data_IF_516142279347
#
_entry.id   IF_516142279347
#
_cell.length_a   1.000
_cell.length_b   1.000
_cell.length_c   1.000
_cell.angle_alpha   90.00
_cell.angle_beta   90.00
_cell.angle_gamma   90.00
#
_symmetry.space_group_name_H-M   'P 1'
#
loop_
_entity.id
_entity.type
_entity.pdbx_description
1 polymer ?
#
# COMPACT_ATOMS: atom_id res chain seq x y z
N UNK A 1 -43.99 20.66 3.27
CA UNK A 1 -44.40 19.52 2.50
C UNK A 1 -43.94 18.24 3.51
N UNK A 2 -43.96 17.60 3.57
CA UNK A 2 -44.22 16.47 4.77
C UNK A 2 -43.78 14.94 3.73
N UNK A 3 -42.54 14.90 3.66
CA UNK A 3 -41.99 13.58 2.69
C UNK A 3 -42.21 12.45 3.64
N UNK A 4 -42.32 12.41 4.50
CA UNK A 4 -42.34 11.23 5.27
C UNK A 4 -42.88 9.86 4.87
N UNK A 5 -43.87 10.00 4.22
CA UNK A 5 -44.49 8.68 3.92
C UNK A 5 -44.69 8.00 1.96
N UNK A 6 -43.11 8.76 1.23
CA UNK A 6 -42.85 8.77 -0.35
C UNK A 6 -42.01 7.37 -0.31
N UNK A 7 -43.23 5.96 -0.56
CA UNK A 7 -42.05 4.88 -0.33
C UNK A 7 -41.34 5.07 -1.94
N UNK A 8 -40.12 5.46 -1.67
CA UNK A 8 -39.63 5.71 -3.05
C UNK A 8 -38.27 4.30 -2.72
N UNK A 9 -38.09 3.32 -3.78
CA UNK A 9 -37.80 2.28 -4.03
C UNK A 9 -36.22 2.44 -4.77
N UNK A 10 -35.88 2.80 -4.37
CA UNK A 10 -33.78 3.18 -4.90
C UNK A 10 -33.32 1.94 -4.70
N UNK A 11 -33.08 1.76 -6.45
CA UNK A 11 -32.45 0.80 -7.14
C UNK A 11 -30.95 0.34 -5.93
N UNK A 12 -30.86 -0.76 -6.27
CA UNK A 12 -29.12 -1.28 -5.52
C UNK A 12 -28.04 -0.07 -5.87
N UNK A 13 -28.25 -0.10 -7.21
CA UNK A 13 -26.94 0.64 -8.00
C UNK A 13 -26.70 2.11 -7.58
N UNK A 14 -28.23 2.70 -7.53
CA UNK A 14 -28.76 4.44 -7.07
C UNK A 14 -28.23 4.64 -5.39
N UNK A 15 -28.36 3.38 -4.34
CA UNK A 15 -27.99 3.37 -3.34
C UNK A 15 -26.60 3.18 -3.36
N UNK A 16 -25.37 3.08 -4.17
CA UNK A 16 -23.87 3.05 -4.19
C UNK A 16 -23.44 4.06 -4.89
N UNK A 17 -24.63 4.74 -5.36
CA UNK A 17 -24.10 6.20 -6.30
C UNK A 17 -24.14 7.10 -5.10
N UNK A 18 -25.44 7.00 -4.24
CA UNK A 18 -25.57 7.72 -2.78
C UNK A 18 -25.13 7.62 -1.94
N UNK A 19 -24.11 6.35 -1.63
CA UNK A 19 -23.70 6.10 -1.01
C UNK A 19 -22.28 7.07 -0.97
N UNK A 20 -21.54 6.81 -2.07
CA UNK A 20 -20.08 7.58 -3.01
C UNK A 20 -20.55 8.78 -2.70
N UNK A 21 -21.81 9.41 -3.45
CA UNK A 21 -21.70 11.09 -3.54
C UNK A 21 -21.72 11.13 -1.40
N UNK A 22 -22.78 10.92 -0.88
CA UNK A 22 -22.87 11.41 0.52
C UNK A 22 -21.50 11.23 1.05
N UNK A 23 -20.58 10.65 0.96
CA UNK A 23 -19.32 11.00 1.61
C UNK A 23 -19.19 12.11 0.87
N UNK A 24 -19.25 13.28 1.97
CA UNK A 24 -19.35 14.67 1.91
C UNK A 24 -17.39 15.20 1.28
N UNK A 25 -16.41 14.34 0.86
CA UNK A 25 -15.17 14.79 1.17
C UNK A 25 -14.33 13.40 0.19
N UNK A 26 -14.93 12.36 -0.55
CA UNK A 26 -13.80 11.55 -1.03
C UNK A 26 -13.39 12.29 -2.06
N UNK A 27 -11.97 12.30 -1.99
CA UNK A 27 -11.15 12.59 -3.11
C UNK A 27 -11.76 12.42 -3.84
N UNK A 28 -12.17 13.88 -5.28
CA UNK A 28 -12.75 13.37 -6.13
C UNK A 28 -11.87 12.26 -7.54
N UNK A 29 -10.55 12.08 -6.87
CA UNK A 29 -10.00 11.48 -7.55
C UNK A 29 -10.21 10.11 -7.33
N UNK A 30 -10.51 9.90 -5.79
CA UNK A 30 -10.87 8.20 -5.79
C UNK A 30 -12.50 7.84 -6.35
N UNK A 31 -13.01 8.64 -6.26
CA UNK A 31 -14.53 8.05 -6.69
C UNK A 31 -14.62 8.37 -8.54
N UNK A 32 -13.44 9.10 -8.95
CA UNK A 32 -13.45 9.38 -10.57
C UNK A 32 -12.73 7.61 -10.81
N UNK A 33 -11.58 7.36 -9.96
CA UNK A 33 -11.16 5.86 -10.43
C UNK A 33 -11.80 4.52 -9.89
N UNK A 34 -12.41 4.73 -9.14
CA UNK A 34 -13.21 3.75 -8.59
C UNK A 34 -14.50 3.85 -9.82
N UNK A 35 -14.96 4.64 -10.14
CA UNK A 35 -16.26 4.69 -11.74
C UNK A 35 -15.29 4.69 -12.86
N UNK A 36 -14.21 4.23 -12.81
CA UNK A 36 -13.63 4.66 -14.42
C UNK A 36 -14.06 3.14 -14.93
N UNK A 37 -14.71 3.05 -16.17
CA UNK A 37 -14.32 1.75 -16.72
C UNK A 37 -15.72 0.70 -16.22
N UNK A 38 -16.09 1.17 -14.88
CA UNK A 38 -17.27 0.26 -14.63
C UNK A 38 -18.83 0.83 -15.11
N UNK A 39 -19.34 0.00 -15.87
CA UNK A 39 -20.66 0.01 -15.69
C UNK A 39 -21.71 -0.03 -15.05
N UNK A 40 -21.64 -0.93 -13.83
CA UNK A 40 -22.27 -1.25 -12.67
C UNK A 40 -21.80 -1.62 -11.42
N UNK A 41 -21.92 -0.95 -10.21
CA UNK A 41 -21.81 -1.16 -9.22
C UNK A 41 -22.64 -1.42 -7.91
N UNK A 42 -21.69 -1.72 -6.82
CA UNK A 42 -22.64 -2.80 -5.70
C UNK A 42 -22.32 -2.33 -4.43
N UNK A 43 -22.82 -1.88 -3.44
CA UNK A 43 -22.74 -1.67 -2.28
C UNK A 43 -21.58 -2.79 -1.62
N UNK A 44 -21.39 -3.40 -1.68
CA UNK A 44 -20.38 -4.44 -1.74
C UNK A 44 -18.98 -3.82 -2.12
N UNK A 45 -18.84 -3.62 -3.22
CA UNK A 45 -17.71 -3.22 -3.85
C UNK A 45 -17.18 -2.00 -3.60
N UNK A 46 -18.50 -0.91 -3.38
CA UNK A 46 -18.09 0.31 -2.49
C UNK A 46 -17.52 -0.10 -1.31
N UNK A 47 -18.04 -0.59 -0.36
CA UNK A 47 -17.70 -0.83 1.28
C UNK A 47 -16.40 -1.05 1.31
N UNK A 48 -15.53 -1.81 0.26
CA UNK A 48 -14.40 -3.07 -0.19
C UNK A 48 -13.24 -2.25 -0.62
N UNK A 49 -13.52 -1.03 -1.28
CA UNK A 49 -12.94 -0.12 -1.97
C UNK A 49 -12.80 0.86 -0.90
N UNK A 50 -13.59 1.39 -0.32
CA UNK A 50 -13.28 1.99 0.94
C UNK A 50 -12.48 1.93 1.75
N UNK A 51 -12.24 0.51 2.62
CA UNK A 51 -11.95 -0.08 3.22
C UNK A 51 -10.19 -0.15 2.85
N UNK A 52 -10.00 -0.29 1.53
CA UNK A 52 -9.12 -0.46 0.88
C UNK A 52 -8.35 0.69 0.88
N UNK A 53 -9.00 1.84 0.44
CA UNK A 53 -8.61 3.22 0.73
C UNK A 53 -8.31 3.74 2.13
N UNK A 54 -8.76 3.76 3.03
CA UNK A 54 -8.35 3.88 4.53
C UNK A 54 -7.13 2.88 5.07
N UNK A 55 -7.03 1.64 4.50
CA UNK A 55 -5.99 1.12 4.85
C UNK A 55 -4.57 1.44 4.11
N UNK A 56 -4.80 2.07 2.36
CA UNK A 56 -3.72 2.47 2.48
C UNK A 56 -3.31 4.14 2.64
N UNK A 57 -3.94 4.74 3.25
CA UNK A 57 -3.98 5.89 4.01
C UNK A 57 -2.79 5.97 5.41
N UNK A 58 -3.64 4.54 6.35
CA UNK A 58 -2.79 4.14 7.43
C UNK A 58 -0.80 3.18 6.75
N UNK A 59 -1.38 2.79 5.58
CA UNK A 59 0.31 2.14 5.25
C UNK A 59 1.02 3.33 4.79
N UNK A 60 0.35 4.57 3.93
CA UNK A 60 1.13 5.61 3.76
C UNK A 60 1.79 6.69 4.90
N UNK A 61 1.24 6.64 5.52
CA UNK A 61 1.15 7.13 6.96
C UNK A 61 2.25 6.48 7.70
N UNK A 62 2.25 5.45 7.63
CA UNK A 62 3.12 3.95 8.35
C UNK A 62 4.84 4.18 8.05
N UNK A 63 4.59 4.36 6.88
CA UNK A 63 6.26 4.26 5.95
C UNK A 63 6.75 5.26 6.21
N UNK A 64 6.79 6.28 6.66
CA UNK A 64 7.37 7.56 7.32
C UNK A 64 8.03 7.18 9.10
N UNK A 65 7.45 6.25 9.31
CA UNK A 65 7.98 5.24 10.86
C UNK A 65 8.90 4.09 10.55
N UNK A 66 9.70 4.14 8.87
CA UNK A 66 10.57 3.31 9.00
C UNK A 66 11.91 2.80 9.94
N UNK A 67 11.09 2.82 11.48
CA UNK A 67 12.59 2.27 11.95
C UNK A 67 13.10 0.69 11.41
N UNK A 68 14.23 1.10 10.22
CA UNK A 68 14.98 -0.21 9.96
C UNK A 68 15.13 -1.05 10.68
N UNK A 69 14.51 -2.27 10.85
CA UNK A 69 15.22 -2.98 12.24
C UNK A 69 16.50 -3.62 11.58
N UNK A 70 17.66 -3.12 11.61
CA UNK A 70 18.71 -3.76 11.28
C UNK A 70 19.14 -4.87 12.36
N UNK A 71 19.04 -6.03 12.33
CA UNK A 71 19.24 -7.15 12.78
C UNK A 71 20.87 -6.97 12.69
N UNK A 72 21.43 -6.11 13.56
CA UNK A 72 22.73 -6.38 13.82
C UNK A 72 23.12 -7.52 14.18
N UNK A 73 23.62 -8.41 13.69
CA UNK A 73 23.98 -9.42 14.01
C UNK A 73 25.35 -9.76 14.86
N UNK A 74 24.83 -10.26 16.09
CA UNK A 74 25.69 -10.28 16.76
C UNK A 74 26.93 -11.57 15.98
N UNK A 75 28.47 -10.53 16.17
CA UNK A 75 29.69 -11.10 15.98
C UNK A 75 29.80 -11.50 17.11
N UNK A 76 29.66 -12.95 17.75
CA UNK A 76 30.62 -13.46 18.85
C UNK A 76 31.69 -13.65 18.30
N UNK A 77 32.95 -13.85 19.36
CA UNK A 77 34.03 -14.41 18.46
C UNK A 77 35.09 -13.61 17.76
N UNK A 78 36.59 -13.07 17.86
CA UNK A 78 37.49 -13.50 18.63
C UNK A 78 39.12 -12.56 18.92
N UNK A 79 38.94 -13.14 20.25
CA UNK A 79 40.40 -11.91 20.40
C UNK A 79 41.22 -11.95 19.21
N UNK A 80 41.76 -11.17 18.69
CA UNK A 80 43.19 -11.04 18.01
C UNK A 80 43.84 -9.78 18.04
N UNK A 81 45.10 -9.49 19.02
CA UNK A 81 45.68 -8.36 19.28
C UNK A 81 46.56 -8.64 17.32
N UNK A 82 45.88 -7.39 16.46
CA UNK A 82 47.14 -7.14 15.23
C UNK A 82 46.88 -5.13 15.16
N UNK A 83 48.16 -4.83 15.38
CA UNK A 83 47.87 -3.66 15.20
C UNK A 83 48.26 -2.95 13.61
N UNK A 84 47.67 -1.58 14.23
CA UNK A 84 47.33 -0.66 12.66
C UNK A 84 47.76 -1.06 11.24
N UNK A 85 46.80 -0.61 9.91
CA UNK A 85 47.52 -0.50 9.00
C UNK A 85 46.40 -0.51 8.18
N UNK A 86 46.00 0.70 7.56
CA UNK A 86 45.93 1.32 6.00
C UNK A 86 44.29 0.99 5.41
N UNK A 87 43.61 1.68 5.13
CA UNK A 87 42.42 2.15 4.38
C UNK A 87 42.93 1.17 3.08
N UNK A 88 42.32 0.18 2.81
CA UNK A 88 41.83 -0.69 1.12
C UNK A 88 40.27 -0.90 1.00
N UNK A 89 40.17 0.17 0.14
CA UNK A 89 39.05 0.39 -0.34
C UNK A 89 38.42 -0.78 -1.29
N UNK A 90 37.87 -1.85 -0.57
CA UNK A 90 37.21 -3.11 -0.75
C UNK A 90 36.87 -3.14 -2.26
N UNK A 91 37.59 -3.95 -3.24
CA UNK A 91 37.26 -4.00 -4.46
C UNK A 91 36.23 -4.93 -4.24
N UNK A 92 34.77 -4.88 -4.27
CA UNK A 92 33.76 -5.74 -4.66
C UNK A 92 34.31 -6.90 -6.10
N UNK A 93 34.42 -7.90 -5.69
CA UNK A 93 34.64 -9.16 -6.45
C UNK A 93 33.14 -9.09 -7.14
N UNK A 94 33.11 -8.65 -8.44
CA UNK A 94 31.59 -8.52 -9.39
C UNK A 94 31.46 -10.47 -8.87
N UNK A 95 30.49 -10.36 -8.23
CA UNK A 95 29.51 -11.68 -8.38
C UNK A 95 29.06 -11.90 -9.84
N UNK A 96 29.37 -12.58 -10.77
CA UNK A 96 28.52 -13.60 -12.13
C UNK A 96 27.25 -13.68 -11.18
N UNK A 97 26.22 -13.11 -11.30
CA UNK A 97 25.38 -13.76 -11.07
C UNK A 97 25.16 -14.57 -12.43
N UNK A 98 25.09 -15.95 -12.38
CA UNK A 98 24.36 -17.22 -13.67
C UNK A 98 23.14 -17.09 -13.41
N UNK A 99 22.35 -16.77 -14.58
CA UNK A 99 21.27 -17.30 -14.73
C UNK A 99 20.43 -18.68 -14.55
N UNK A 100 19.50 -19.15 -13.52
CA UNK A 100 19.18 -20.25 -13.32
C UNK A 100 18.52 -21.19 -14.63
N UNK A 101 18.24 -20.27 -15.39
CA UNK A 101 17.65 -21.03 -16.33
C UNK A 101 18.50 -21.15 -17.62
N UNK A 102 19.87 -20.49 -17.50
CA UNK A 102 21.08 -20.44 -18.88
C UNK A 102 21.77 -20.44 -18.28
N UNK A 103 22.47 -20.37 -17.18
CA UNK A 103 24.05 -20.92 -16.47
C UNK A 103 24.80 -19.41 -17.18
N UNK A 104 25.05 -18.86 -18.11
CA UNK A 104 25.78 -17.76 -18.26
C UNK A 104 25.71 -16.38 -17.06
#
# INVERSE_FOLDING_TARGET
MNLKNVSIKIESEDQALIMLCSLSEFDDTFVDTFLYGKYNISLDDVSNALKYEELKKIFSNSRTEGKGVVSRGKTQHTNFNIKKRFNVRSKSKARKYNCYECGE
#
